data_IF_387386450315
#
_entry.id   IF_387386450315
#
_cell.length_a   1.000
_cell.length_b   1.000
_cell.length_c   1.000
_cell.angle_alpha   90.00
_cell.angle_beta   90.00
_cell.angle_gamma   90.00
#
_symmetry.space_group_name_H-M   'P 1'
#
loop_
_entity.id
_entity.type
_entity.pdbx_description
1 polymer ?
#
# COMPACT_ATOMS: atom_id res chain seq x y z
N UNK A 1 -5.29 3.96 -25.16
CA UNK A 1 -6.00 3.22 -25.63
C UNK A 1 -7.13 3.16 -23.74
N UNK A 2 -8.27 3.19 -24.25
CA UNK A 2 -8.98 2.50 -22.77
C UNK A 2 -9.69 1.49 -22.96
N UNK A 3 -9.62 0.92 -21.96
CA UNK A 3 -9.27 -0.63 -21.52
C UNK A 3 -10.96 -0.89 -20.52
N UNK A 4 -11.48 -2.02 -21.07
CA UNK A 4 -12.97 -2.03 -20.28
C UNK A 4 -12.19 -2.52 -18.89
N UNK A 5 -10.87 -2.71 -18.74
CA UNK A 5 -10.34 -2.99 -16.98
C UNK A 5 -10.30 -1.56 -16.31
N UNK A 6 -10.54 0.00 -17.47
CA UNK A 6 -10.34 0.88 -16.59
C UNK A 6 -11.82 1.53 -15.92
N UNK A 7 -13.06 0.60 -16.34
CA UNK A 7 -14.11 0.49 -15.38
C UNK A 7 -14.15 -0.12 -14.49
N UNK A 8 -13.57 -1.25 -14.48
CA UNK A 8 -13.67 -1.96 -12.71
C UNK A 8 -12.80 -0.95 -11.89
N UNK A 9 -12.03 0.13 -12.25
CA UNK A 9 -11.06 0.91 -11.44
C UNK A 9 -12.06 2.00 -10.57
N UNK A 10 -13.77 2.14 -11.14
CA UNK A 10 -14.68 2.59 -11.01
C UNK A 10 -15.60 2.04 -10.13
N UNK A 11 -15.95 0.69 -10.58
CA UNK A 11 -17.30 -0.11 -10.29
C UNK A 11 -16.38 -1.09 -9.31
N UNK A 12 -15.31 -1.55 -9.27
CA UNK A 12 -14.97 -2.35 -8.60
C UNK A 12 -14.10 -2.67 -7.01
N UNK A 13 -13.52 -3.33 -6.53
CA UNK A 13 -12.95 -3.52 -5.37
C UNK A 13 -11.96 -2.57 -5.02
N UNK A 14 -11.33 -2.64 -3.63
CA UNK A 14 -10.40 -1.90 -3.58
C UNK A 14 -8.96 -2.58 -3.87
N UNK A 15 -8.70 -3.89 -4.12
CA UNK A 15 -7.75 -4.37 -4.98
C UNK A 15 -7.42 -3.84 -6.19
N UNK A 16 -8.62 -3.87 -7.17
CA UNK A 16 -8.43 -3.21 -8.36
C UNK A 16 -7.56 -1.73 -8.90
N UNK A 17 -8.16 -0.92 -7.74
CA UNK A 17 -7.43 0.45 -7.10
C UNK A 17 -6.08 0.21 -6.97
N UNK A 18 -5.37 0.09 -5.59
CA UNK A 18 -4.63 -0.60 -5.20
C UNK A 18 -3.42 -1.15 -6.38
N UNK A 19 -3.77 -2.26 -7.43
CA UNK A 19 -3.19 -2.93 -7.82
C UNK A 19 -2.51 -1.69 -9.27
N UNK A 20 -3.68 -0.84 -9.68
CA UNK A 20 -3.49 -0.05 -10.66
C UNK A 20 -2.39 1.08 -10.09
N UNK A 21 -2.35 1.16 -9.15
CA UNK A 21 -1.66 2.33 -7.93
C UNK A 21 -0.05 1.79 -8.24
N UNK A 22 0.03 0.13 -7.89
CA UNK A 22 1.17 0.03 -7.57
C UNK A 22 1.78 0.11 -9.05
N UNK A 23 0.87 -0.27 -10.35
CA UNK A 23 1.65 -1.07 -11.55
C UNK A 23 2.15 0.54 -11.97
N UNK A 24 1.17 1.77 -11.34
CA UNK A 24 1.69 3.01 -12.31
C UNK A 24 3.02 3.76 -11.41
N UNK A 25 3.03 3.48 -10.13
CA UNK A 25 4.24 3.58 -9.58
C UNK A 25 5.35 3.25 -9.91
N UNK A 26 5.43 1.80 -9.68
CA UNK A 26 6.33 0.82 -10.26
C UNK A 26 7.31 1.36 -11.75
N UNK A 27 6.17 2.09 -12.39
CA UNK A 27 6.87 2.40 -13.38
C UNK A 27 7.87 3.41 -13.91
N UNK A 28 7.83 4.25 -12.90
CA UNK A 28 8.55 5.68 -13.07
C UNK A 28 9.46 5.61 -11.27
N UNK A 29 9.33 4.89 -10.43
CA UNK A 29 10.11 4.94 -9.40
C UNK A 29 10.56 2.84 -8.74
N UNK A 30 11.46 3.23 -9.28
CA UNK A 30 12.44 2.20 -8.28
C UNK A 30 12.34 1.75 -7.07
N UNK A 31 12.74 2.80 -6.17
CA UNK A 31 12.52 3.07 -4.89
C UNK A 31 11.58 2.14 -4.47
N UNK A 32 9.96 2.55 -5.01
CA UNK A 32 8.91 1.91 -4.69
C UNK A 32 8.80 0.34 -5.13
N UNK A 33 9.29 0.47 -6.29
CA UNK A 33 9.32 -1.49 -6.91
C UNK A 33 9.85 -2.43 -6.07
N UNK A 34 11.25 -1.78 -5.70
CA UNK A 34 11.93 -2.76 -4.37
C UNK A 34 11.81 -2.68 -3.13
N UNK A 35 10.76 -1.75 -2.69
CA UNK A 35 9.93 -2.02 -1.05
C UNK A 35 8.74 -2.69 -1.61
N UNK A 36 8.20 -2.55 -2.80
CA UNK A 36 6.87 -3.21 -2.77
C UNK A 36 7.06 -4.74 -2.89
N UNK A 37 7.98 -5.20 -3.60
CA UNK A 37 8.58 -6.46 -3.78
C UNK A 37 9.38 -7.49 -2.25
N UNK A 38 9.87 -6.57 -1.65
CA UNK A 38 10.47 -6.82 -0.38
C UNK A 38 9.06 -7.13 0.74
N UNK A 39 8.30 -5.68 0.50
CA UNK A 39 7.03 -6.32 1.48
C UNK A 39 6.11 -7.22 1.13
N UNK A 40 6.12 -7.38 -0.22
CA UNK A 40 4.92 -8.92 -0.71
C UNK A 40 5.83 -10.14 -0.46
N UNK A 41 7.16 -10.38 -0.06
CA UNK A 41 8.18 -11.60 0.13
C UNK A 41 7.90 -11.63 1.37
N UNK A 42 8.11 -10.54 2.13
CA UNK A 42 8.26 -10.23 3.76
C UNK A 42 6.77 -11.03 4.60
N UNK A 43 5.68 -10.50 3.55
CA UNK A 43 4.10 -11.01 4.01
C UNK A 43 4.34 -12.53 3.53
N UNK A 44 4.66 -13.00 2.39
CA UNK A 44 4.53 -14.52 1.76
C UNK A 44 5.34 -15.29 2.96
N UNK A 45 6.08 -15.17 3.30
CA UNK A 45 7.29 -15.73 4.37
C UNK A 45 6.53 -15.63 5.96
N UNK A 46 6.05 -14.42 6.51
CA UNK A 46 5.19 -14.41 7.74
C UNK A 46 3.81 -15.21 7.46
N UNK A 47 3.34 -15.39 6.39
CA UNK A 47 1.99 -15.96 6.19
C UNK A 47 2.06 -17.53 6.33
N UNK A 48 3.70 -18.09 5.28
CA UNK A 48 4.26 -19.56 5.31
C UNK A 48 4.51 -19.71 6.89
N UNK A 49 4.80 -19.34 7.92
CA UNK A 49 5.07 -19.55 9.63
C UNK A 49 3.34 -19.85 9.97
N UNK A 50 2.91 -18.70 9.96
CA UNK A 50 1.36 -18.46 10.50
C UNK A 50 0.99 -19.87 10.30
N UNK A 51 1.15 -20.68 9.25
CA UNK A 51 0.16 -21.46 8.14
C UNK A 51 1.75 -23.07 8.60
N UNK A 52 2.52 -22.45 9.14
CA UNK A 52 3.37 -23.76 9.52
C UNK A 52 2.87 -25.24 10.98
N UNK A 53 3.04 -26.19 10.77
CA UNK A 53 2.58 -26.93 11.81
C UNK A 53 4.05 -27.26 12.34
N UNK A 54 4.93 -26.63 12.29
CA UNK A 54 6.33 -26.69 12.61
C UNK A 54 6.12 -25.77 14.14
N UNK A 55 7.31 -25.98 14.97
CA UNK A 55 7.14 -25.06 16.40
C UNK A 55 7.50 -23.53 15.81
N UNK A 56 6.69 -22.76 16.83
CA UNK A 56 6.40 -21.23 16.28
C UNK A 56 8.04 -20.49 16.74
N UNK A 57 7.99 -19.98 15.55
CA UNK A 57 9.40 -19.22 15.91
C UNK A 57 9.35 -17.99 15.83
N UNK A 58 9.53 -17.48 16.79
CA UNK A 58 9.09 -15.46 17.22
C UNK A 58 10.15 -14.65 16.67
N UNK A 59 11.36 -15.44 16.86
CA UNK A 59 12.46 -14.33 16.18
C UNK A 59 12.39 -14.43 14.98
N UNK A 60 12.05 -15.51 14.35
CA UNK A 60 12.09 -15.26 12.92
C UNK A 60 11.04 -14.22 12.64
N UNK A 61 9.61 -14.87 13.38
CA UNK A 61 8.53 -13.65 12.75
C UNK A 61 8.58 -12.43 12.89
N UNK A 62 9.70 -12.49 14.08
CA UNK A 62 9.88 -10.63 14.32
C UNK A 62 10.45 -10.13 13.03
N UNK A 63 11.59 -10.54 12.73
CA UNK A 63 12.55 -10.44 11.55
C UNK A 63 11.64 -9.84 10.36
N UNK A 64 10.55 -10.66 10.09
CA UNK A 64 9.49 -10.52 8.58
C UNK A 64 9.08 -9.25 9.02
N UNK A 65 8.66 -8.96 10.83
CA UNK A 65 7.59 -8.03 10.54
C UNK A 65 8.70 -6.63 10.54
N UNK A 66 9.67 -6.58 10.95
CA UNK A 66 10.67 -5.57 10.82
C UNK A 66 10.82 -5.38 9.13
N UNK A 67 11.05 -6.11 8.48
CA UNK A 67 11.23 -6.04 7.28
C UNK A 67 9.57 -5.38 6.48
N UNK A 68 8.61 -5.82 7.01
CA UNK A 68 7.56 -5.54 6.41
C UNK A 68 6.91 -3.93 6.87
N UNK A 69 7.39 -3.91 8.21
CA UNK A 69 7.46 -2.25 8.84
C UNK A 69 8.31 -1.18 7.79
N UNK A 70 9.44 -1.74 7.11
CA UNK A 70 10.66 -0.84 6.72
C UNK A 70 9.77 -0.58 5.61
N UNK A 71 9.72 -2.03 4.70
CA UNK A 71 9.44 -1.51 3.69
C UNK A 71 7.74 -1.32 3.06
N UNK A 72 7.12 -1.21 3.94
CA UNK A 72 5.73 -0.72 4.21
C UNK A 72 5.60 0.57 4.44
N UNK A 73 6.58 1.17 4.94
CA UNK A 73 6.42 2.92 5.24
C UNK A 73 7.25 3.50 3.86
N UNK A 74 7.70 2.99 3.00
CA UNK A 74 8.27 3.54 1.87
C UNK A 74 7.32 3.67 0.91
N UNK A 75 6.47 2.14 1.21
CA UNK A 75 5.07 2.60 -0.18
C UNK A 75 4.22 3.20 0.03
N UNK A 76 3.36 3.47 1.68
CA UNK A 76 2.62 3.79 2.35
C UNK A 76 3.02 5.59 1.92
N UNK A 77 4.12 5.87 2.01
CA UNK A 77 4.48 7.02 2.07
C UNK A 77 4.63 7.82 0.13
N UNK A 78 4.96 6.42 -0.29
CA UNK A 78 4.76 7.33 -2.15
C UNK A 78 3.10 6.91 -2.53
N UNK A 79 2.60 6.30 -2.38
CA UNK A 79 1.23 6.05 -2.28
C UNK A 79 0.47 7.70 -2.23
N UNK A 80 0.63 8.32 -0.69
CA UNK A 80 0.32 8.52 -0.20
C UNK A 80 0.19 10.52 -1.36
N UNK A 81 1.36 10.01 -1.75
CA UNK A 81 2.13 11.57 -2.67
C UNK A 81 1.43 11.03 -3.78
N UNK A 82 1.97 9.89 -4.27
CA UNK A 82 1.32 10.00 -5.43
C UNK A 82 -0.13 10.35 -5.50
N UNK A 83 -0.92 10.18 -4.75
CA UNK A 83 -2.78 10.53 -4.60
C UNK A 83 -2.80 11.92 -4.34
N UNK A 84 -1.81 12.51 -3.54
CA UNK A 84 -1.99 14.03 -3.91
C UNK A 84 -2.07 14.85 -4.78
N UNK A 85 -1.19 14.42 -5.36
CA UNK A 85 -0.70 14.94 -6.81
C UNK A 85 -1.73 14.13 -7.54
N UNK A 86 -2.20 13.27 -7.49
CA UNK A 86 -2.98 12.39 -8.90
C UNK A 86 -4.44 13.42 -8.34
N UNK A 87 -5.22 13.44 -7.44
CA UNK A 87 -6.50 13.96 -7.11
C UNK A 87 -7.03 15.23 -7.61
N UNK A 88 -6.26 16.41 -7.65
CA UNK A 88 -6.07 17.77 -8.26
C UNK A 88 -6.31 17.12 -10.22
N UNK A 89 -5.37 17.18 -10.56
CA UNK A 89 -5.75 16.22 -11.87
C UNK A 89 -6.82 15.62 -12.30
N UNK A 90 -6.97 14.47 -11.41
CA UNK A 90 -8.12 13.46 -11.97
C UNK A 90 -9.95 14.42 -12.02
N UNK A 91 -9.73 15.77 -10.80
CA UNK A 91 -10.82 16.89 -10.58
C UNK A 91 -11.27 17.44 -12.00
N UNK A 92 -9.50 18.19 -11.90
CA UNK A 92 -9.31 18.82 -13.71
C UNK A 92 -10.49 18.15 -14.52
N UNK A 93 -10.05 16.81 -14.99
CA UNK A 93 -10.17 16.33 -16.28
C UNK A 93 -11.76 15.79 -15.81
N UNK A 94 -12.00 15.34 -14.71
CA UNK A 94 -13.44 15.17 -14.09
C UNK A 94 -14.38 16.36 -14.39
N UNK A 95 -14.08 17.37 -13.91
CA UNK A 95 -15.03 18.45 -14.30
C UNK A 95 -15.56 19.03 -15.51
N UNK A 96 -14.04 18.79 -16.32
CA UNK A 96 -14.22 19.39 -17.90
C UNK A 96 -15.06 18.36 -18.66
N UNK A 97 -15.08 17.07 -17.96
CA UNK A 97 -16.02 16.30 -18.84
C UNK A 97 -17.43 16.06 -18.71
N UNK A 98 -17.65 16.27 -17.08
CA UNK A 98 -19.09 16.53 -16.46
C UNK A 98 -19.82 17.80 -16.64
N UNK A 99 -18.98 18.87 -17.52
CA UNK A 99 -19.33 20.24 -17.62
C UNK A 99 -19.85 20.56 -16.02
N UNK A 100 -19.34 20.36 -14.56
CA UNK A 100 -19.44 20.60 -13.02
C UNK A 100 -20.81 20.14 -12.98
N UNK A 101 -21.35 19.23 -13.44
CA UNK A 101 -22.59 18.87 -12.87
C UNK A 101 -22.56 17.70 -11.80
N UNK A 102 -21.44 17.34 -11.72
CA UNK A 102 -20.93 16.09 -10.61
C UNK A 102 -20.09 16.71 -9.91
N UNK A 103 -20.10 16.39 -8.86
CA UNK A 103 -18.66 16.22 -8.16
C UNK A 103 -18.00 15.30 -7.40
N UNK A 104 -17.05 14.80 -7.60
CA UNK A 104 -16.61 13.58 -7.13
C UNK A 104 -15.47 14.03 -6.03
N UNK A 105 -15.08 13.27 -4.93
CA UNK A 105 -14.31 13.29 -3.90
C UNK A 105 -13.47 11.65 -3.99
N UNK A 106 -12.34 11.76 -3.73
CA UNK A 106 -11.53 10.85 -3.39
C UNK A 106 -10.43 11.02 -2.32
N UNK A 107 -10.49 9.80 -1.18
CA UNK A 107 -9.89 9.83 -0.39
C UNK A 107 -9.12 8.55 -0.33
N UNK A 108 -7.66 8.32 0.19
CA UNK A 108 -6.86 7.90 0.51
C UNK A 108 -7.12 7.22 2.05
N UNK A 109 -7.47 6.05 2.18
CA UNK A 109 -7.43 5.37 3.57
C UNK A 109 -6.63 4.36 3.51
N UNK A 110 -5.41 4.19 4.64
CA UNK A 110 -4.58 2.97 4.78
C UNK A 110 -4.42 2.75 6.57
N UNK A 111 -4.67 1.97 6.93
CA UNK A 111 -4.19 1.31 7.70
C UNK A 111 -3.18 1.91 8.35
N UNK A 112 -1.98 1.83 7.72
CA UNK A 112 -0.84 2.76 8.40
C UNK A 112 -0.61 4.35 8.96
N UNK A 113 -1.88 4.59 8.52
CA UNK A 113 -2.58 6.28 9.28
C UNK A 113 -3.04 6.14 10.57
N UNK A 114 -3.02 5.03 11.11
CA UNK A 114 -3.36 4.60 12.73
C UNK A 114 -2.81 4.81 13.58
N UNK A 115 -1.35 4.79 13.66
CA UNK A 115 -0.21 4.79 14.25
C UNK A 115 -0.33 3.35 15.33
N UNK A 116 -0.94 2.65 14.93
CA UNK A 116 -1.00 1.62 15.69
C UNK A 116 -0.35 0.25 14.90
N UNK A 117 -0.14 0.48 13.59
CA UNK A 117 0.70 -0.35 12.92
C UNK A 117 1.93 -0.58 13.44
N UNK A 118 2.52 0.55 13.82
CA UNK A 118 4.13 0.80 14.20
C UNK A 118 4.36 0.62 15.66
N UNK A 119 3.42 0.83 16.98
CA UNK A 119 3.65 0.60 17.73
C UNK A 119 4.04 -1.08 18.13
N UNK A 120 3.66 -1.83 17.70
CA UNK A 120 4.13 -2.89 18.11
C UNK A 120 5.26 -3.47 17.80
N UNK A 121 6.51 -2.87 16.79
CA UNK A 121 7.66 -2.68 16.43
C UNK A 121 8.51 -2.35 17.32
N UNK A 122 8.16 -1.23 17.49
CA UNK A 122 9.04 -0.23 18.18
C UNK A 122 8.88 -0.81 20.16
N UNK A 123 8.56 -1.20 20.51
CA UNK A 123 8.16 -1.80 21.47
C UNK A 123 9.05 -3.61 22.04
N UNK A 124 9.29 -4.27 20.87
CA UNK A 124 10.21 -4.95 20.44
C UNK A 124 11.80 -4.87 20.88
N UNK A 125 11.85 -3.67 20.27
CA UNK A 125 13.71 -3.53 20.17
C UNK A 125 14.23 -2.70 21.76
N UNK A 126 13.10 -2.31 22.69
CA UNK A 126 13.45 -1.52 23.60
C UNK A 126 12.90 -1.37 24.93
N UNK A 127 13.37 -3.29 24.85
CA UNK A 127 12.49 -3.84 26.50
C UNK A 127 13.28 -5.32 26.53
N UNK A 128 14.94 -4.74 26.97
CA UNK A 128 15.63 -5.81 27.49
C UNK A 128 16.43 -4.93 28.34
N UNK A 129 16.89 -5.01 29.76
CA UNK A 129 17.77 -4.65 30.46
C UNK A 129 19.27 -4.44 30.27
#
# INVERSE_FOLDING_TARGET
MVSPADAELIAGGSDGRRRFMDVVISQYDKEYLDALIRYNKALTQRNALLKSEQEFDEELMLVWEEMMASAGEVVFKKRSEFIAEFIPTFQSFYSYISQDKEKVNLAYESHAMSGDCWILSRRAVGATV
#
